data_IF_955995050414
#
_entry.id   IF_955995050414
#
_cell.length_a   1.000
_cell.length_b   1.000
_cell.length_c   1.000
_cell.angle_alpha   90.00
_cell.angle_beta   90.00
_cell.angle_gamma   90.00
#
_symmetry.space_group_name_H-M   'P 1'
#
loop_
_entity.id
_entity.type
_entity.pdbx_description
1 polymer ?
#
# COMPACT_ATOMS: atom_id res chain seq x y z
N UNK A 1 -4.60 27.18 0.91
CA UNK A 1 -6.14 27.51 1.01
C UNK A 1 -6.58 26.04 1.11
N UNK A 2 -6.29 25.40 2.36
CA UNK A 2 -6.53 24.17 3.10
C UNK A 2 -8.58 24.40 2.61
N UNK A 3 -8.89 23.50 1.51
CA UNK A 3 -10.34 23.08 2.03
C UNK A 3 -10.44 21.82 2.65
N UNK A 4 -11.20 22.14 3.81
CA UNK A 4 -11.67 21.06 4.57
C UNK A 4 -12.42 20.34 3.63
N UNK A 5 -12.32 19.37 3.62
CA UNK A 5 -12.94 18.14 2.92
C UNK A 5 -13.76 18.05 3.80
N UNK A 6 -15.24 18.34 3.23
CA UNK A 6 -16.33 17.88 4.72
C UNK A 6 -16.57 16.66 4.41
N UNK A 7 -16.25 16.03 5.40
CA UNK A 7 -16.21 14.13 5.69
C UNK A 7 -17.23 13.94 6.55
N UNK A 8 -17.97 13.24 6.53
CA UNK A 8 -19.08 12.53 7.21
C UNK A 8 -18.77 12.00 8.33
N UNK A 9 -19.36 12.43 9.55
CA UNK A 9 -19.08 11.53 11.14
C UNK A 9 -18.66 10.06 11.23
N UNK A 10 -19.37 9.59 10.84
CA UNK A 10 -19.60 8.40 10.84
C UNK A 10 -21.05 7.48 9.52
N UNK A 11 -20.83 6.72 9.11
CA UNK A 11 -21.53 5.42 8.18
C UNK A 11 -21.78 4.60 8.99
N UNK A 12 -23.58 3.92 8.83
CA UNK A 12 -23.44 3.12 9.58
C UNK A 12 -24.38 2.22 8.31
N UNK A 13 -23.65 1.39 8.17
CA UNK A 13 -24.10 0.62 6.60
C UNK A 13 -24.67 -1.23 6.47
N UNK A 14 -24.89 -1.10 5.97
CA UNK A 14 -25.35 -2.89 6.03
C UNK A 14 -24.47 -3.28 5.12
N UNK A 15 -23.95 -4.74 5.30
CA UNK A 15 -23.36 -5.41 4.15
C UNK A 15 -23.68 -6.97 4.25
N UNK A 16 -23.67 -7.67 3.32
CA UNK A 16 -23.44 -9.09 3.71
C UNK A 16 -22.31 -9.61 4.20
N UNK A 17 -22.51 -10.29 5.53
CA UNK A 17 -21.52 -11.42 6.59
C UNK A 17 -20.26 -11.24 6.06
N UNK A 18 -19.90 -11.85 4.43
CA UNK A 18 -18.40 -11.96 4.57
C UNK A 18 -17.67 -10.97 4.41
N UNK A 19 -18.71 -9.81 3.31
CA UNK A 19 -18.07 -8.34 2.93
C UNK A 19 -17.90 -7.68 4.31
N UNK A 20 -18.71 -7.84 5.34
CA UNK A 20 -18.63 -6.95 6.17
C UNK A 20 -17.39 -7.28 7.12
N UNK A 21 -17.40 -8.58 7.16
CA UNK A 21 -16.02 -9.45 8.02
C UNK A 21 -14.66 -9.09 7.07
N UNK A 22 -14.84 -9.06 5.74
CA UNK A 22 -13.60 -8.32 5.33
C UNK A 22 -13.00 -6.40 5.47
N UNK A 23 -14.06 -6.11 5.68
CA UNK A 23 -13.80 -4.87 6.56
C UNK A 23 -13.25 -4.76 7.07
N UNK A 24 -13.43 -5.23 8.52
CA UNK A 24 -12.93 -5.50 10.21
C UNK A 24 -12.18 -6.33 10.10
N UNK A 25 -11.66 -7.23 9.43
CA UNK A 25 -10.61 -8.31 9.51
C UNK A 25 -9.18 -7.72 9.84
N UNK A 26 -8.00 -8.65 11.05
CA UNK A 26 -7.60 -7.91 11.25
C UNK A 26 -5.68 -8.98 10.20
N UNK A 27 -5.23 -8.49 10.56
CA UNK A 27 -3.70 -9.25 9.86
C UNK A 27 -3.35 -10.51 10.60
N UNK A 28 -3.11 -11.41 9.75
CA UNK A 28 -3.48 -13.54 9.77
C UNK A 28 -4.78 -13.69 10.06
N UNK A 29 -5.70 -13.05 9.64
CA UNK A 29 -6.82 -13.48 9.53
C UNK A 29 -7.66 -13.94 8.29
N UNK A 30 -8.02 -14.89 8.26
CA UNK A 30 -8.14 -15.48 6.27
C UNK A 30 -8.87 -14.43 5.71
N UNK A 31 -9.84 -13.77 5.99
CA UNK A 31 -10.75 -12.56 5.30
C UNK A 31 -9.55 -11.38 5.17
N UNK A 32 -8.60 -11.22 5.50
CA UNK A 32 -7.70 -9.91 5.66
C UNK A 32 -7.73 -10.21 3.83
N UNK A 33 -7.40 -8.52 3.40
CA UNK A 33 -7.07 -8.28 2.14
C UNK A 33 -6.94 -7.01 1.92
N UNK A 34 -6.99 -6.85 0.58
CA UNK A 34 -6.81 -5.22 0.10
C UNK A 34 -7.75 -4.54 0.42
N UNK A 35 -9.35 -4.81 0.21
CA UNK A 35 -10.24 -4.10 0.67
C UNK A 35 -10.15 -3.26 2.45
N UNK A 36 -9.54 -4.68 2.88
CA UNK A 36 -9.46 -4.65 4.80
C UNK A 36 -8.64 -3.15 4.78
N UNK A 37 -7.32 -3.47 4.38
CA UNK A 37 -6.39 -2.20 4.38
C UNK A 37 -6.40 -0.87 3.78
N UNK A 38 -6.88 -0.76 2.54
CA UNK A 38 -7.42 0.37 2.14
C UNK A 38 -8.61 0.71 2.94
N UNK A 39 -9.48 0.22 3.61
CA UNK A 39 -11.01 0.59 4.34
C UNK A 39 -10.22 1.18 5.88
N UNK A 40 -8.96 0.65 6.37
CA UNK A 40 -8.43 0.75 7.60
C UNK A 40 -7.50 1.67 7.44
N UNK A 41 -7.05 1.98 6.46
CA UNK A 41 -6.36 3.28 6.09
C UNK A 41 -6.91 4.69 6.22
N UNK A 42 -8.00 4.32 5.53
CA UNK A 42 -9.01 5.53 5.78
C UNK A 42 -9.69 5.97 6.48
N UNK A 43 -10.37 5.12 7.56
CA UNK A 43 -11.21 4.63 8.49
C UNK A 43 -11.26 3.41 9.26
N UNK A 44 -11.80 4.26 10.66
CA UNK A 44 -11.61 3.65 11.79
C UNK A 44 -12.98 2.53 11.38
N UNK A 45 -13.20 1.03 11.55
CA UNK A 45 -14.46 0.24 10.76
C UNK A 45 -14.74 -0.96 12.12
N UNK A 46 -15.99 -0.63 12.39
CA UNK A 46 -16.08 -1.46 13.59
C UNK A 46 -17.49 -2.68 13.15
N UNK A 47 -17.66 -3.63 13.61
CA UNK A 47 -18.61 -4.75 13.42
C UNK A 47 -19.81 -4.48 14.32
N UNK A 48 -20.96 -4.25 13.88
CA UNK A 48 -21.56 -3.43 15.69
C UNK A 48 -22.64 -4.82 15.51
N UNK A 49 -23.45 -5.43 15.07
CA UNK A 49 -24.19 -6.77 14.99
C UNK A 49 -24.21 -7.45 14.03
N UNK A 50 -24.89 -8.87 13.74
CA UNK A 50 -24.99 -9.61 13.03
C UNK A 50 -26.93 -9.69 12.47
N UNK A 51 -27.08 -9.40 10.87
CA UNK A 51 -28.77 -9.57 11.44
C UNK A 51 -29.26 -10.95 10.32
N UNK A 52 -29.80 -11.65 11.10
CA UNK A 52 -30.19 -12.59 10.01
C UNK A 52 -31.16 -12.46 8.90
N UNK A 53 -30.59 -13.30 7.81
CA UNK A 53 -31.57 -13.33 6.30
C UNK A 53 -33.02 -13.64 6.63
N UNK A 54 -33.61 -14.09 7.99
CA UNK A 54 -35.27 -13.82 8.01
C UNK A 54 -35.83 -12.20 8.20
N UNK A 55 -34.65 -11.50 8.84
CA UNK A 55 -35.20 -10.42 8.70
C UNK A 55 -35.74 -9.06 7.65
N UNK A 56 -35.27 -10.04 6.58
CA UNK A 56 -36.02 -9.36 4.78
C UNK A 56 -36.96 -9.72 4.56
N UNK A 57 -37.26 -9.18 3.73
CA UNK A 57 -38.54 -9.91 2.82
C UNK A 57 -38.33 -8.95 1.43
N UNK A 58 -37.83 -9.96 0.03
CA UNK A 58 -38.22 -11.94 0.73
C UNK A 58 -36.55 -11.68 0.83
N UNK A 59 -36.29 -13.13 1.94
CA UNK A 59 -35.34 -13.84 2.26
C UNK A 59 -34.18 -13.97 1.48
N UNK A 60 -33.00 -12.91 1.81
CA UNK A 60 -31.66 -13.66 0.86
C UNK A 60 -31.43 -14.56 1.20
N UNK A 61 -30.20 -15.37 0.66
CA UNK A 61 -29.50 -16.56 0.41
C UNK A 61 -28.37 -16.22 1.67
N UNK A 62 -27.78 -15.08 2.05
CA UNK A 62 -27.02 -15.43 2.66
C UNK A 62 -26.80 -14.22 3.81
N UNK A 63 -26.32 -13.99 4.93
CA UNK A 63 -26.32 -13.96 6.34
C UNK A 63 -25.92 -11.97 6.10
N UNK A 64 -26.07 -11.21 6.90
CA UNK A 64 -26.18 -9.66 6.56
C UNK A 64 -25.38 -9.00 8.14
N UNK A 65 -24.74 -7.99 7.80
CA UNK A 65 -24.19 -7.33 9.32
C UNK A 65 -23.92 -5.85 9.15
N UNK A 66 -24.27 -5.32 9.94
CA UNK A 66 -24.05 -3.36 10.28
C UNK A 66 -22.44 -3.18 10.67
N UNK A 67 -22.22 -2.43 10.00
CA UNK A 67 -20.88 -1.73 10.33
C UNK A 67 -20.97 -0.44 10.48
N UNK A 68 -20.17 -0.25 11.31
CA UNK A 68 -19.90 1.11 11.25
C UNK A 68 -18.46 1.76 10.94
N UNK A 69 -18.53 2.78 9.73
CA UNK A 69 -17.18 3.53 9.17
C UNK A 69 -17.32 5.15 9.79
N UNK A 70 -16.30 5.21 10.35
CA UNK A 70 -15.66 6.47 10.83
C UNK A 70 -14.47 7.34 10.02
N UNK A 71 -14.60 7.98 9.31
CA UNK A 71 -13.36 8.58 8.36
C UNK A 71 -12.43 9.30 9.51
N UNK A 72 -11.21 8.86 9.26
CA UNK A 72 -9.56 9.03 10.02
C UNK A 72 -9.73 10.68 9.79
N UNK A 73 -9.79 11.54 11.09
CA UNK A 73 -9.37 13.21 11.19
C UNK A 73 -8.50 12.82 11.93
N UNK A 74 -7.11 14.29 11.19
CA UNK A 74 -6.94 14.49 10.24
C UNK A 74 -7.10 13.10 9.30
N UNK A 75 -6.89 13.44 8.18
CA UNK A 75 -6.66 12.26 6.93
C UNK A 75 -5.43 11.86 6.47
N UNK A 76 -5.23 10.46 6.61
CA UNK A 76 -3.71 9.94 6.35
C UNK A 76 -3.09 10.95 5.11
N UNK A 77 -1.81 11.61 5.21
CA UNK A 77 -1.16 12.22 4.39
C UNK A 77 -0.34 11.60 3.53
N UNK A 78 -1.25 10.24 2.85
CA UNK A 78 -0.93 9.77 1.74
C UNK A 78 -1.03 9.68 0.13
N UNK A 79 -0.78 9.50 -0.70
CA UNK A 79 -1.01 9.75 -2.04
C UNK A 79 -1.93 8.04 -2.15
N UNK A 80 -2.82 8.01 -2.08
CA UNK A 80 -3.83 7.09 -2.63
C UNK A 80 -3.82 6.47 -3.58
N UNK A 81 -3.17 6.58 -4.93
CA UNK A 81 -2.90 5.86 -6.06
C UNK A 81 -1.44 5.29 -6.27
N UNK A 82 -0.38 5.72 -5.15
CA UNK A 82 0.69 5.11 -4.97
C UNK A 82 0.25 3.98 -4.04
N UNK A 83 -0.53 4.63 -2.77
CA UNK A 83 -0.69 3.34 -1.57
C UNK A 83 -1.63 2.17 -2.69
N UNK A 84 -2.64 2.24 -3.45
CA UNK A 84 -3.16 1.04 -3.84
C UNK A 84 -2.56 0.68 -4.68
N UNK A 85 -1.58 1.31 -5.59
CA UNK A 85 -0.93 0.13 -6.69
C UNK A 85 0.35 -0.43 -5.81
N UNK A 86 0.95 0.05 -4.97
CA UNK A 86 1.46 -0.63 -3.72
C UNK A 86 0.80 -2.06 -2.86
N UNK A 87 -0.36 -1.97 -2.46
CA UNK A 87 -0.86 -2.58 -1.63
C UNK A 87 -2.13 -4.07 -3.10
N UNK A 88 -2.04 -3.43 -4.20
CA UNK A 88 -2.23 -4.52 -5.08
C UNK A 88 -1.28 -5.30 -5.84
N UNK A 89 0.31 -5.26 -5.60
CA UNK A 89 0.89 -6.10 -5.51
C UNK A 89 1.08 -6.84 -4.52
N UNK A 90 0.91 -6.57 -3.78
CA UNK A 90 1.27 -7.21 -1.93
C UNK A 90 0.42 -8.15 -2.21
N UNK A 91 -0.97 -7.59 -2.37
CA UNK A 91 -2.03 -9.03 -2.25
C UNK A 91 -2.28 -9.66 -3.30
N UNK A 92 -1.63 -9.55 -4.35
CA UNK A 92 -1.76 -10.75 -5.63
C UNK A 92 -1.33 -11.80 -4.94
N UNK A 93 -0.59 -12.13 -3.87
CA UNK A 93 -0.15 -13.44 -3.46
C UNK A 93 -0.19 -13.25 -2.37
N UNK A 94 -1.23 -12.88 -1.67
CA UNK A 94 -1.24 -12.14 -0.19
C UNK A 94 -0.27 -13.50 0.95
N UNK A 95 -0.35 -14.70 0.98
CA UNK A 95 0.08 -15.59 1.57
C UNK A 95 1.97 -16.12 0.75
N UNK A 96 2.02 -15.92 0.02
CA UNK A 96 3.77 -15.29 -0.68
C UNK A 96 4.59 -14.50 0.07
N UNK A 97 5.84 -14.52 0.41
CA UNK A 97 6.83 -13.28 1.06
C UNK A 97 6.61 -12.35 0.20
N UNK A 98 6.62 -10.74 0.20
CA UNK A 98 7.17 -10.01 -0.37
C UNK A 98 8.19 -10.08 -1.45
N UNK A 99 9.42 -10.40 -1.13
CA UNK A 99 10.51 -11.19 -1.53
C UNK A 99 10.28 -11.77 -3.33
N UNK A 100 9.37 -12.81 -2.59
CA UNK A 100 8.84 -13.88 -3.76
C UNK A 100 7.45 -12.97 -5.12
N UNK A 101 6.82 -12.30 -4.28
CA UNK A 101 5.69 -10.92 -5.22
C UNK A 101 7.01 -10.02 -6.06
N UNK A 102 7.97 -9.71 -5.01
CA UNK A 102 9.03 -8.39 -5.99
C UNK A 102 9.57 -9.07 -7.39
N UNK A 103 10.14 -10.22 -6.90
CA UNK A 103 10.57 -11.26 -7.96
C UNK A 103 10.02 -11.34 -9.44
N UNK A 104 8.47 -10.97 -9.21
CA UNK A 104 7.67 -11.62 -10.77
C UNK A 104 8.21 -10.46 -11.86
N UNK A 105 8.55 -11.24 -12.94
CA UNK A 105 8.90 -10.23 -14.06
C UNK A 105 7.68 -9.43 -14.14
N UNK A 106 6.54 -9.63 -14.21
CA UNK A 106 5.17 -8.64 -14.57
C UNK A 106 5.30 -7.43 -13.33
N UNK A 107 5.50 -7.53 -12.39
CA UNK A 107 5.71 -6.87 -10.97
C UNK A 107 7.28 -5.79 -11.24
N UNK A 108 8.29 -6.54 -11.97
CA UNK A 108 9.58 -5.60 -11.86
C UNK A 108 8.84 -4.85 -13.08
N UNK A 109 8.58 -5.32 -14.41
CA UNK A 109 8.25 -4.22 -15.65
C UNK A 109 7.55 -3.20 -15.22
N UNK A 110 6.63 -3.23 -14.45
CA UNK A 110 5.79 -1.95 -14.08
C UNK A 110 6.88 -1.40 -13.27
N UNK A 111 7.70 -1.66 -12.09
CA UNK A 111 8.02 -0.85 -11.73
C UNK A 111 9.54 -0.66 -12.29
N UNK A 112 10.17 -1.01 -13.08
CA UNK A 112 10.82 -0.59 -14.21
C UNK A 112 10.50 0.74 -15.20
N UNK A 113 9.12 0.11 -15.44
CA UNK A 113 8.78 1.20 -16.82
C UNK A 113 8.69 2.51 -15.37
N UNK A 114 7.67 2.86 -14.39
CA UNK A 114 7.46 3.48 -13.48
C UNK A 114 8.72 4.63 -13.40
N UNK A 115 10.21 3.63 -12.61
CA UNK A 115 11.20 4.60 -12.41
C UNK A 115 12.01 5.08 -13.46
N UNK A 116 11.85 4.29 -14.49
CA UNK A 116 12.58 5.31 -16.01
C UNK A 116 11.83 6.55 -16.14
N UNK A 117 10.21 6.61 -16.08
CA UNK A 117 9.37 7.76 -16.32
C UNK A 117 9.88 8.66 -14.97
N UNK A 118 10.41 8.40 -14.02
CA UNK A 118 10.50 9.07 -12.60
C UNK A 118 11.77 9.93 -13.16
N UNK A 119 12.69 9.02 -13.68
CA UNK A 119 14.32 9.18 -13.99
C UNK A 119 14.00 10.84 -14.99
N UNK A 120 13.08 10.46 -15.99
CA UNK A 120 12.63 11.24 -17.04
C UNK A 120 12.14 12.98 -16.44
N UNK A 121 11.46 12.82 -15.55
CA UNK A 121 10.94 13.84 -15.09
C UNK A 121 11.70 14.40 -13.68
N UNK A 122 12.68 14.02 -13.47
CA UNK A 122 13.77 14.68 -12.52
C UNK A 122 14.42 15.25 -13.51
N UNK A 123 15.00 14.70 -14.23
CA UNK A 123 16.37 15.24 -15.55
C UNK A 123 15.51 16.58 -15.91
N UNK A 124 13.96 16.73 -15.97
CA UNK A 124 13.17 17.53 -17.00
C UNK A 124 13.22 18.98 -15.80
N UNK A 125 13.25 18.40 -14.48
CA UNK A 125 13.03 20.09 -13.23
C UNK A 125 11.59 20.22 -13.12
N UNK A 126 10.87 18.97 -13.84
CA UNK A 126 9.37 18.84 -13.81
C UNK A 126 9.19 18.29 -12.20
N UNK A 127 9.98 17.43 -10.93
CA UNK A 127 9.50 16.84 -10.05
C UNK A 127 10.69 17.31 -9.43
N UNK A 128 11.03 17.93 -7.70
CA UNK A 128 11.70 17.40 -7.12
C UNK A 128 12.20 16.28 -6.99
N UNK A 129 13.74 15.69 -6.50
CA UNK A 129 13.84 14.73 -6.20
C UNK A 129 13.50 14.33 -4.82
N UNK A 130 13.76 13.01 -4.14
CA UNK A 130 13.26 12.88 -2.95
C UNK A 130 14.19 13.73 -2.05
N UNK A 131 12.93 14.38 -1.60
CA UNK A 131 13.70 15.25 -0.43
C UNK A 131 14.19 15.01 0.59
N UNK A 132 15.57 15.32 0.96
CA UNK A 132 16.74 15.10 1.44
C UNK A 132 16.16 15.97 2.92
N UNK A 133 15.84 15.13 3.39
CA UNK A 133 15.35 15.50 4.92
C UNK A 133 17.25 15.90 5.30
N UNK A 134 16.72 17.38 6.10
CA UNK A 134 17.01 18.58 5.96
C UNK A 134 18.58 17.52 7.52
N UNK A 135 19.58 17.21 7.26
CA UNK A 135 20.69 17.67 8.05
C UNK A 135 21.90 17.45 7.32
N UNK A 136 22.56 18.87 7.38
CA UNK A 136 24.06 18.73 6.86
C UNK A 136 25.08 18.02 7.50
N UNK A 137 25.11 17.07 7.09
CA UNK A 137 26.21 15.74 7.63
C UNK A 137 26.57 15.12 6.60
N UNK A 138 27.81 15.04 6.31
CA UNK A 138 28.89 13.96 5.78
C UNK A 138 28.17 12.49 5.18
N UNK A 139 28.09 11.94 4.11
CA UNK A 139 28.20 10.96 3.36
C UNK A 139 27.06 10.27 2.61
N UNK A 140 27.49 10.14 0.83
CA UNK A 140 27.02 9.88 0.12
C UNK A 140 25.73 8.54 0.69
N UNK A 141 24.38 8.19 1.05
CA UNK A 141 24.21 7.16 1.92
C UNK A 141 24.22 5.79 0.45
N UNK A 142 23.97 4.88 0.59
CA UNK A 142 24.66 3.76 0.07
C UNK A 142 23.63 3.83 -0.97
N UNK A 143 22.21 3.95 -0.62
CA UNK A 143 21.09 3.79 -1.55
C UNK A 143 20.91 4.77 -3.06
N UNK A 144 21.86 6.01 -2.35
CA UNK A 144 22.09 7.15 -3.57
C UNK A 144 23.36 6.78 -4.29
N UNK A 145 24.28 6.02 -3.53
CA UNK A 145 25.28 5.42 -4.66
C UNK A 145 25.04 4.58 -5.78
N UNK A 146 24.09 3.58 -5.15
CA UNK A 146 23.30 2.59 -5.88
C UNK A 146 22.09 3.29 -7.06
N UNK A 147 21.77 4.31 -6.28
CA UNK A 147 20.92 4.85 -7.41
C UNK A 147 21.21 5.73 -8.73
N UNK A 148 22.59 5.85 -8.61
CA UNK A 148 23.60 6.79 -9.40
C UNK A 148 23.85 5.99 -10.46
N UNK A 149 24.29 4.52 -9.63
CA UNK A 149 25.08 3.36 -10.62
C UNK A 149 23.73 3.10 -11.20
N UNK A 150 22.98 3.16 -11.52
CA UNK A 150 21.58 2.71 -12.60
C UNK A 150 21.69 3.33 -13.80
N UNK A 151 22.62 3.95 -14.27
CA UNK A 151 22.12 5.07 -15.17
C UNK A 151 22.28 3.96 -16.50
N UNK A 152 22.53 2.61 -16.38
CA UNK A 152 22.36 1.70 -17.24
C UNK A 152 21.40 0.91 -16.64
N UNK A 153 20.07 1.09 -17.32
CA UNK A 153 18.72 0.25 -16.81
C UNK A 153 18.36 -1.30 -17.62
N UNK A 154 19.27 -0.87 -18.60
CA UNK A 154 19.48 -2.45 -19.74
C UNK A 154 19.45 -3.63 -19.04
N UNK A 155 20.50 -3.78 -17.54
CA UNK A 155 20.37 -5.11 -16.61
C UNK A 155 19.44 -5.15 -16.09
N UNK A 156 18.56 -5.58 -16.41
CA UNK A 156 17.42 -6.09 -15.49
C UNK A 156 17.72 -6.97 -14.39
N UNK A 157 18.83 -7.58 -14.43
CA UNK A 157 19.53 -8.16 -13.21
C UNK A 157 19.51 -7.12 -12.20
N UNK A 158 20.19 -5.81 -11.88
CA UNK A 158 20.89 -4.79 -11.58
C UNK A 158 19.60 -4.50 -10.89
N UNK A 159 18.29 -4.12 -11.74
CA UNK A 159 17.09 -3.25 -11.00
C UNK A 159 16.40 -4.25 -10.17
N UNK A 160 16.22 -5.35 -10.65
CA UNK A 160 15.71 -6.55 -9.70
C UNK A 160 16.70 -6.67 -8.20
N UNK A 161 17.57 -6.66 -8.52
CA UNK A 161 18.64 -6.38 -7.43
C UNK A 161 18.39 -5.43 -6.16
N UNK A 162 18.32 -4.27 -6.89
CA UNK A 162 18.12 -2.94 -6.25
C UNK A 162 16.63 -3.15 -5.43
N UNK A 163 15.55 -3.31 -6.27
CA UNK A 163 14.48 -3.69 -5.70
C UNK A 163 14.19 -4.93 -4.27
N UNK A 164 14.97 -5.94 -4.62
CA UNK A 164 14.96 -6.60 -3.66
C UNK A 164 16.13 -6.31 -2.56
N UNK A 165 17.31 -5.10 -2.85
CA UNK A 165 17.51 -4.73 -1.98
C UNK A 165 16.73 -3.70 -0.57
N UNK A 166 15.93 -2.87 -1.48
CA UNK A 166 15.36 -2.22 -0.55
C UNK A 166 13.91 -2.66 0.38
N UNK A 167 13.88 -4.09 0.00
CA UNK A 167 12.82 -4.89 0.63
C UNK A 167 13.95 -5.50 1.75
N UNK A 168 15.13 -6.45 1.65
CA UNK A 168 16.17 -6.76 2.81
C UNK A 168 16.34 -5.84 3.70
N UNK A 169 16.93 -4.32 2.96
CA UNK A 169 17.24 -3.17 4.21
C UNK A 169 16.02 -2.82 5.40
N UNK A 170 14.99 -2.96 4.81
CA UNK A 170 13.82 -2.49 5.51
C UNK A 170 12.72 -4.29 6.47
N UNK A 171 14.14 -5.04 6.53
CA UNK A 171 13.24 -6.34 6.55
C UNK A 171 11.96 -6.88 6.40
N UNK A 172 11.34 -6.30 5.34
CA UNK A 172 10.43 -7.05 4.66
C UNK A 172 10.32 -7.94 4.17
N UNK A 173 11.44 -8.74 3.38
CA UNK A 173 11.78 -9.38 2.04
C UNK A 173 11.02 -11.02 2.53
N UNK A 174 11.04 -11.71 3.67
CA UNK A 174 10.39 -12.77 4.01
C UNK A 174 9.16 -12.52 4.88
N UNK A 175 8.72 -11.57 5.11
CA UNK A 175 7.49 -10.75 5.63
C UNK A 175 6.25 -11.21 4.52
N UNK A 176 4.79 -11.65 4.80
CA UNK A 176 3.43 -11.47 4.16
C UNK A 176 2.98 -10.83 3.89
N UNK A 177 2.31 -10.21 3.10
CA UNK A 177 0.91 -9.16 3.03
C UNK A 177 0.03 -9.71 3.98
N UNK A 178 -0.22 -10.99 4.14
CA UNK A 178 -1.28 -11.60 5.03
C UNK A 178 -1.02 -10.57 6.41
N UNK A 179 -0.21 -11.03 7.10
CA UNK A 179 0.75 -10.68 8.39
C UNK A 179 1.10 -8.89 8.72
N UNK A 180 1.11 -8.66 7.65
CA UNK A 180 1.52 -6.91 7.73
C UNK A 180 0.04 -5.90 8.12
N UNK A 181 -0.07 -4.72 8.80
CA UNK A 181 -0.88 -3.42 8.98
C UNK A 181 -0.43 -2.47 8.33
N UNK A 182 -1.29 -1.46 8.42
CA UNK A 182 -1.28 -0.25 7.69
C UNK A 182 0.25 0.36 7.64
N UNK A 183 0.65 0.35 9.14
CA UNK A 183 1.94 1.03 9.23
C UNK A 183 2.93 0.74 8.81
N UNK A 184 2.78 -0.87 8.19
CA UNK A 184 4.12 -1.60 8.00
C UNK A 184 3.92 -1.16 5.75
N UNK A 185 2.18 -0.99 5.54
CA UNK A 185 2.76 -0.67 4.39
C UNK A 185 3.11 0.41 4.31
N UNK A 186 3.04 1.90 4.61
CA UNK A 186 3.03 2.70 4.83
C UNK A 186 5.13 3.33 4.94
N UNK A 187 5.48 2.83 5.86
CA UNK A 187 6.89 2.28 6.30
C UNK A 187 7.40 1.34 4.55
N UNK A 188 6.86 1.18 4.26
CA UNK A 188 7.01 0.10 2.93
C UNK A 188 7.07 0.94 1.76
N UNK A 189 6.17 1.64 1.71
CA UNK A 189 5.83 2.67 0.85
C UNK A 189 7.00 4.19 1.24
N UNK A 190 7.26 4.07 1.95
CA UNK A 190 7.81 5.37 2.03
C UNK A 190 9.40 5.13 1.62
N UNK A 191 10.12 3.50 2.01
CA UNK A 191 11.54 3.09 1.78
C UNK A 191 11.74 2.93 0.01
N UNK A 192 10.43 3.02 -0.35
CA UNK A 192 10.16 2.62 -2.12
C UNK A 192 10.12 3.88 -2.59
N UNK A 193 9.62 4.77 -2.46
CA UNK A 193 9.58 6.34 -3.01
C UNK A 193 10.84 6.98 -2.63
N UNK A 194 11.66 6.81 -1.69
CA UNK A 194 12.88 7.61 -0.98
C UNK A 194 13.90 7.09 -1.94
N UNK A 195 13.69 5.74 -2.07
CA UNK A 195 14.46 4.90 -3.67
C UNK A 195 13.73 5.27 -4.98
N UNK A 196 13.13 5.92 -5.12
CA UNK A 196 12.10 6.50 -6.48
C UNK A 196 11.49 5.75 -7.08
N UNK A 197 11.31 4.72 -6.27
CA UNK A 197 10.52 3.90 -6.94
C UNK A 197 8.98 4.32 -6.44
N UNK A 198 8.22 4.11 -7.72
CA UNK A 198 6.91 4.65 -7.88
C UNK A 198 5.52 3.53 -8.26
N UNK A 199 4.34 3.20 -7.84
CA UNK A 199 3.51 2.68 -8.16
C UNK A 199 2.21 3.28 -9.07
N UNK A 200 2.16 4.27 -9.09
CA UNK A 200 1.58 5.13 -10.05
C UNK A 200 1.55 4.90 -11.64
#
# INVERSE_FOLDING_TARGET
MLYEVITFRAAILMFQREFAMRLVAKPNESLYCRLTVNTQLLARVSHLLKVGKNNFKPPPKVESSVVRIEPRHPPVQVNFTEWDGLVRLCFSRKNKTLGAIFKQNACLDLLEKNYRKFLQLEASGAIAGPAAGGSEGEGMDILDQKRLGITDLADRSKFKDYVLGILKEGEFGDRRSSKLNQDDFLELLARFNAAGIHFR
#
